data_IF_290835309000
#
_entry.id   IF_290835309000
#
_cell.length_a   1.000
_cell.length_b   1.000
_cell.length_c   1.000
_cell.angle_alpha   90.00
_cell.angle_beta   90.00
_cell.angle_gamma   90.00
#
_symmetry.space_group_name_H-M   'P 1'
#
loop_
_entity.id
_entity.type
_entity.pdbx_description
1 polymer ?
#
# COMPACT_ATOMS: atom_id res chain seq x y z
N UNK A 1 -2.32 -9.13 31.82
CA UNK A 1 -0.98 -9.29 31.18
C UNK A 1 -1.63 -9.02 29.40
N UNK A 2 -0.90 -7.81 28.98
CA UNK A 2 -0.59 -6.75 27.76
C UNK A 2 -0.17 -7.91 26.52
N UNK A 3 -0.80 -8.68 25.90
CA UNK A 3 -0.13 -9.38 24.39
C UNK A 3 -0.07 -8.30 23.66
N UNK A 4 1.32 -7.38 23.82
CA UNK A 4 1.82 -6.81 22.90
C UNK A 4 2.32 -7.82 21.46
N UNK A 5 1.69 -8.87 20.79
CA UNK A 5 2.07 -9.66 19.57
C UNK A 5 2.07 -8.61 18.42
N UNK A 6 2.74 -7.12 18.41
CA UNK A 6 2.21 -6.45 17.27
C UNK A 6 2.94 -7.28 15.91
N UNK A 7 2.19 -7.36 15.66
CA UNK A 7 2.60 -8.17 14.22
C UNK A 7 2.89 -6.64 13.30
N UNK A 8 4.11 -6.64 12.97
CA UNK A 8 4.42 -6.10 11.94
C UNK A 8 3.43 -5.49 10.83
N UNK A 9 3.27 -4.24 10.46
CA UNK A 9 2.07 -3.92 9.82
C UNK A 9 2.46 -4.04 8.34
N UNK A 10 1.94 -4.80 7.44
CA UNK A 10 1.93 -4.70 5.88
C UNK A 10 1.61 -3.93 4.92
N UNK A 11 1.67 -3.33 3.79
CA UNK A 11 1.04 -2.54 2.72
C UNK A 11 0.67 -4.27 1.97
N UNK A 12 -1.06 -4.24 1.40
CA UNK A 12 -1.50 -5.14 0.91
C UNK A 12 -1.86 -3.88 -0.53
N UNK A 13 -1.84 -4.79 -1.68
CA UNK A 13 -2.31 -4.27 -2.68
C UNK A 13 -3.24 -5.93 -3.23
N UNK A 14 -4.43 -5.88 -3.55
CA UNK A 14 -4.85 -7.03 -3.96
C UNK A 14 -4.84 -7.24 -5.70
N UNK A 15 -4.66 -8.47 -6.14
CA UNK A 15 -4.56 -8.86 -7.67
C UNK A 15 -5.91 -9.22 -8.33
N UNK A 16 -6.91 -9.43 -7.52
CA UNK A 16 -7.68 -9.72 -8.28
C UNK A 16 -9.03 -9.13 -8.25
N UNK A 17 -9.44 -7.73 -8.06
CA UNK A 17 -10.15 -6.57 -7.91
C UNK A 17 -9.69 -6.14 -9.40
N UNK A 18 -11.02 -5.34 -10.15
CA UNK A 18 -10.54 -4.21 -11.42
C UNK A 18 -10.22 -2.76 -10.95
N UNK A 19 -10.75 -2.21 -9.50
CA UNK A 19 -9.65 -1.29 -8.69
C UNK A 19 -9.13 -1.87 -7.25
N UNK A 20 -8.01 -2.42 -7.68
CA UNK A 20 -7.28 -2.80 -6.29
C UNK A 20 -7.20 -1.38 -5.21
N UNK A 21 -6.92 -1.58 -4.07
CA UNK A 21 -7.02 -0.72 -2.86
C UNK A 21 -5.62 -1.16 -2.62
N UNK A 22 -5.09 0.16 -1.89
CA UNK A 22 -3.89 0.02 -1.17
C UNK A 22 -4.64 0.55 0.48
N UNK A 23 -4.13 -1.30 0.92
CA UNK A 23 -4.73 -0.47 2.63
C UNK A 23 -3.56 -1.59 3.23
N UNK A 24 -3.47 -1.01 4.38
CA UNK A 24 -2.31 -1.92 5.81
C UNK A 24 -3.13 -3.32 6.10
N UNK A 25 -2.47 -4.17 6.30
CA UNK A 25 -2.38 -5.51 6.63
C UNK A 25 -1.71 -5.90 7.88
N UNK A 26 -2.50 -6.45 9.18
CA UNK A 26 -1.73 -7.11 10.43
C UNK A 26 -2.46 -8.54 10.06
N UNK A 27 -1.58 -9.79 10.61
CA UNK A 27 -1.66 -10.61 10.97
C UNK A 27 -1.45 -11.65 9.95
N UNK A 28 -1.95 -12.83 9.75
CA UNK A 28 -1.74 -14.10 8.61
C UNK A 28 -1.84 -13.05 7.48
N UNK A 29 -0.96 -13.54 6.15
CA UNK A 29 -1.09 -13.18 4.68
C UNK A 29 -1.77 -14.14 4.00
N UNK A 30 -3.44 -14.16 4.34
CA UNK A 30 -4.78 -15.38 3.81
C UNK A 30 -5.07 -14.80 2.67
N UNK A 31 -5.14 -13.45 2.34
CA UNK A 31 -5.38 -12.84 0.99
C UNK A 31 -4.66 -12.44 -0.38
N UNK A 32 -5.52 -13.11 -1.08
CA UNK A 32 -4.48 -13.03 -2.46
C UNK A 32 -4.37 -11.80 -2.74
N UNK A 33 -2.92 -11.56 -3.40
CA UNK A 33 -2.13 -10.39 -3.93
C UNK A 33 -0.51 -10.29 -3.42
N UNK A 34 -0.04 -9.11 -3.25
CA UNK A 34 1.26 -8.33 -2.62
C UNK A 34 1.01 -7.42 -1.61
N UNK A 35 1.86 -8.20 -0.83
CA UNK A 35 2.32 -7.79 0.47
C UNK A 35 3.80 -7.45 0.51
N UNK A 36 4.06 -5.87 1.40
CA UNK A 36 4.78 -5.52 1.21
C UNK A 36 5.49 -4.74 2.60
N UNK A 37 6.71 -5.03 3.12
CA UNK A 37 6.72 -4.79 4.48
C UNK A 37 7.55 -6.29 4.72
N UNK A 38 7.88 -6.26 6.35
CA UNK A 38 7.32 -5.69 7.16
C UNK A 38 7.75 -4.24 7.70
N UNK A 39 7.05 -3.41 8.37
CA UNK A 39 7.31 -1.65 8.15
C UNK A 39 7.35 -2.09 10.09
N UNK A 40 8.27 -1.56 10.29
CA UNK A 40 8.95 -0.95 11.58
C UNK A 40 7.65 -0.49 12.82
N UNK A 41 7.06 0.60 12.19
CA UNK A 41 5.37 0.64 12.59
C UNK A 41 4.65 1.64 11.34
N UNK A 42 3.17 0.65 12.13
CA UNK A 42 1.95 1.77 12.07
C UNK A 42 1.91 3.07 11.04
N UNK A 43 3.02 3.93 11.84
CA UNK A 43 3.30 5.28 11.22
C UNK A 43 3.76 4.98 9.91
N UNK A 44 4.97 4.33 9.73
CA UNK A 44 5.73 4.21 8.53
C UNK A 44 5.20 3.98 7.36
N UNK A 45 4.19 2.55 8.12
CA UNK A 45 3.13 1.78 6.87
C UNK A 45 2.06 2.74 6.14
N UNK A 46 1.66 3.69 7.23
CA UNK A 46 0.63 4.88 6.64
C UNK A 46 1.24 5.78 5.98
N UNK A 47 2.46 6.42 6.00
CA UNK A 47 3.45 7.12 5.41
C UNK A 47 3.50 6.75 3.81
N UNK A 48 4.19 5.69 4.01
CA UNK A 48 4.15 4.88 2.54
C UNK A 48 2.86 4.57 1.83
N UNK A 49 1.48 4.50 2.42
CA UNK A 49 0.48 4.47 1.74
C UNK A 49 0.23 5.86 1.35
N UNK A 50 0.35 6.44 2.05
CA UNK A 50 -0.10 8.61 1.69
C UNK A 50 0.82 8.97 0.44
N UNK A 51 2.21 8.30 0.59
CA UNK A 51 3.08 8.58 -0.82
C UNK A 51 2.38 7.77 -1.74
N UNK A 52 2.04 6.29 -1.80
CA UNK A 52 1.77 6.08 -3.40
C UNK A 52 0.25 6.50 -3.31
N UNK A 53 -0.75 7.21 -2.71
CA UNK A 53 -1.47 7.60 -3.34
C UNK A 53 -0.85 8.80 -4.05
N UNK A 54 -0.41 9.61 -3.36
CA UNK A 54 0.17 10.93 -4.20
C UNK A 54 1.05 10.89 -5.30
N UNK A 55 1.69 9.81 -5.54
CA UNK A 55 2.49 9.50 -7.05
C UNK A 55 1.80 8.62 -7.66
N UNK A 56 1.46 7.27 -7.64
CA UNK A 56 -0.27 6.91 -8.15
C UNK A 56 -1.14 6.69 -8.46
N UNK A 57 -2.17 8.31 -7.60
CA UNK A 57 -2.96 8.48 -7.13
C UNK A 57 -3.85 7.19 -7.18
N UNK A 58 -3.74 6.10 -6.06
CA UNK A 58 -4.21 5.27 -5.68
C UNK A 58 -5.35 5.26 -4.79
N UNK A 59 -6.64 4.57 -5.07
CA UNK A 59 -7.69 4.57 -3.80
C UNK A 59 -7.59 3.58 -2.38
N UNK A 60 -7.95 4.05 -1.26
CA UNK A 60 -7.91 3.56 -0.33
C UNK A 60 -8.85 3.41 0.41
N UNK A 61 -9.93 3.42 0.23
CA UNK A 61 -11.79 3.63 0.39
C UNK A 61 -12.19 1.79 0.58
N UNK A 62 -12.30 1.40 1.11
CA UNK A 62 -12.95 0.15 1.87
C UNK A 62 -14.04 -0.41 0.24
N UNK A 63 -14.70 -1.45 0.20
CA UNK A 63 -15.36 -2.12 -0.93
C UNK A 63 -16.50 -0.78 -0.75
N UNK A 64 -17.01 -1.00 0.13
CA UNK A 64 -18.55 -0.81 0.58
C UNK A 64 -18.43 1.02 0.53
N UNK A 65 -17.43 1.63 0.81
CA UNK A 65 -17.40 2.97 0.62
C UNK A 65 -16.83 3.34 -1.17
N UNK A 66 -16.43 2.18 -1.64
CA UNK A 66 -16.35 2.55 -3.27
C UNK A 66 -17.97 2.26 -3.94
N UNK A 67 -18.74 1.18 -3.67
CA UNK A 67 -19.30 0.94 -4.10
C UNK A 67 -20.86 2.23 -3.96
N UNK A 68 -20.72 2.45 -3.07
CA UNK A 68 -21.72 3.86 -3.10
C UNK A 68 -21.12 5.25 -3.09
N UNK A 69 -20.26 5.35 -3.46
CA UNK A 69 -19.80 6.88 -4.01
C UNK A 69 -20.64 7.36 -4.90
N UNK A 70 -21.35 8.20 -5.13
CA UNK A 70 -21.99 9.07 -6.54
C UNK A 70 -21.54 10.40 -6.91
N UNK A 71 -20.25 10.77 -5.87
CA UNK A 71 -19.08 11.83 -5.87
C UNK A 71 -17.94 11.83 -5.85
N UNK A 72 -16.66 12.37 -6.73
CA UNK A 72 -15.53 12.19 -6.34
C UNK A 72 -15.01 12.91 -4.46
N UNK A 73 -14.25 11.91 -3.75
CA UNK A 73 -14.13 12.18 -2.43
C UNK A 73 -12.90 13.56 -2.20
N UNK A 74 -12.83 14.02 -1.16
CA UNK A 74 -11.56 15.03 -0.82
C UNK A 74 -10.23 14.45 -1.75
N UNK A 75 -9.72 13.02 -1.47
CA UNK A 75 -8.86 12.27 -2.09
C UNK A 75 -8.37 13.05 -3.53
N UNK A 76 -9.42 12.99 -4.13
CA UNK A 76 -9.60 13.21 -5.36
C UNK A 76 -9.21 14.70 -5.82
N UNK A 77 -9.94 15.61 -4.83
CA UNK A 77 -9.75 17.03 -5.41
C UNK A 77 -8.19 17.47 -4.64
N UNK A 78 -7.95 16.84 -3.48
CA UNK A 78 -6.11 17.24 -3.03
C UNK A 78 -5.02 16.12 -4.08
N UNK A 79 -5.72 15.66 -5.30
CA UNK A 79 -4.96 15.22 -6.30
C UNK A 79 -4.47 13.86 -5.74
N UNK A 80 -4.89 12.75 -4.89
CA UNK A 80 -4.16 11.78 -4.25
C UNK A 80 -5.38 10.75 -4.54
N UNK A 81 -5.66 10.81 -5.49
CA UNK A 81 -6.93 9.24 -6.26
C UNK A 81 -7.41 9.96 -7.28
N UNK A 82 -7.22 9.15 -8.71
CA UNK A 82 -8.25 9.41 -9.61
C UNK A 82 -9.57 8.99 -9.64
N UNK A 83 -10.21 8.70 -8.83
CA UNK A 83 -11.58 9.35 -8.23
C UNK A 83 -12.61 7.49 -9.20
N UNK A 84 -11.52 6.53 -9.38
CA UNK A 84 -12.32 5.27 -10.31
C UNK A 84 -13.47 4.87 -9.60
N UNK A 85 -14.27 5.31 -8.50
CA UNK A 85 -15.59 5.08 -7.85
C UNK A 85 -16.54 5.70 -8.83
N UNK A 86 -16.16 6.73 -9.38
CA UNK A 86 -16.94 7.70 -10.20
C UNK A 86 -16.48 7.78 -11.69
N UNK A 87 -15.81 6.84 -12.07
CA UNK A 87 -15.82 6.87 -13.63
C UNK A 87 -14.68 7.50 -13.97
N UNK A 88 -14.01 8.32 -13.63
CA UNK A 88 -13.06 9.38 -14.00
C UNK A 88 -11.53 8.79 -14.50
N UNK A 89 -11.31 7.65 -14.33
CA UNK A 89 -10.41 7.03 -14.39
C UNK A 89 -10.79 5.74 -15.60
N UNK A 90 -10.11 5.25 -16.67
CA UNK A 90 -9.67 4.21 -17.30
C UNK A 90 -9.57 3.22 -16.40
N UNK A 91 -9.92 1.87 -16.53
CA UNK A 91 -9.60 0.96 -16.00
C UNK A 91 -8.10 0.21 -16.20
N UNK A 92 -7.68 0.46 -17.65
CA UNK A 92 -6.61 0.62 -18.16
C UNK A 92 -5.52 1.39 -17.16
N UNK A 93 -5.96 2.39 -17.04
CA UNK A 93 -4.81 3.45 -16.80
C UNK A 93 -4.60 3.51 -15.35
N UNK A 94 -5.68 3.22 -14.38
CA UNK A 94 -5.34 2.86 -12.95
C UNK A 94 -4.89 1.42 -12.73
N UNK A 95 -5.09 0.38 -13.83
CA UNK A 95 -4.20 -0.81 -13.70
C UNK A 95 -2.54 -0.51 -13.80
N UNK A 96 -1.96 0.23 -14.54
CA UNK A 96 -0.98 0.76 -14.95
C UNK A 96 -0.27 1.21 -13.57
N UNK A 97 -1.00 2.24 -13.53
CA UNK A 97 -0.80 3.25 -12.00
C UNK A 97 -0.71 2.18 -10.54
N UNK A 98 -1.56 0.64 -10.86
CA UNK A 98 -1.50 0.23 -9.84
C UNK A 98 0.08 -1.01 -10.20
N UNK A 99 0.33 -1.28 -11.02
CA UNK A 99 1.61 -1.52 -11.96
C UNK A 99 2.83 -1.24 -11.35
N UNK A 100 2.86 0.17 -11.21
CA UNK A 100 3.86 0.95 -11.47
C UNK A 100 4.33 1.25 -9.54
N UNK A 101 3.00 1.36 -9.02
CA UNK A 101 3.29 1.22 -7.60
C UNK A 101 3.65 -0.02 -7.27
N UNK A 102 3.20 -1.29 -7.21
CA UNK A 102 3.54 -2.76 -6.95
C UNK A 102 5.05 -2.29 -7.30
N UNK A 103 5.91 -2.44 -9.09
CA UNK A 103 7.02 -1.90 -8.79
C UNK A 103 8.10 -1.52 -8.16
N UNK A 104 7.50 -0.06 -7.74
CA UNK A 104 7.99 0.60 -7.10
C UNK A 104 8.55 0.55 -5.74
N UNK A 105 7.47 -0.05 -4.64
CA UNK A 105 7.52 -0.38 -3.26
C UNK A 105 8.44 -1.49 -3.41
N UNK A 106 8.50 -2.81 -4.26
CA UNK A 106 8.90 -4.17 -4.32
C UNK A 106 10.77 -3.53 -4.80
N UNK A 107 11.07 -2.30 -5.20
CA UNK A 107 12.24 -2.20 -5.72
C UNK A 107 12.92 -1.35 -4.54
N UNK A 108 12.24 -0.59 -4.15
CA UNK A 108 12.97 0.46 -2.55
C UNK A 108 12.41 -0.84 -1.48
N UNK A 109 11.82 -1.77 -1.22
CA UNK A 109 11.94 -3.02 -0.39
C UNK A 109 13.11 -3.85 -0.42
N UNK A 110 13.62 -4.26 -1.74
CA UNK A 110 14.78 -4.79 -1.49
C UNK A 110 16.11 -4.15 -1.25
N UNK A 111 16.15 -2.71 -1.53
CA UNK A 111 16.98 -1.70 -1.35
C UNK A 111 17.10 -1.20 0.64
N UNK A 112 15.89 -1.16 0.65
CA UNK A 112 15.98 -1.29 2.42
C UNK A 112 16.49 -2.94 2.82
N UNK A 113 15.67 -4.07 2.67
CA UNK A 113 16.33 -5.04 3.01
C UNK A 113 17.70 -5.05 2.75
N UNK A 114 18.79 -4.90 1.74
CA UNK A 114 20.12 -4.95 1.45
C UNK A 114 20.69 -3.60 2.82
N UNK A 115 20.04 -3.47 2.43
CA UNK A 115 20.54 -1.75 4.09
C UNK A 115 20.41 -2.51 5.24
N UNK A 116 19.57 -2.96 5.31
CA UNK A 116 19.54 -3.38 6.37
C UNK A 116 20.00 -4.60 7.16
N UNK A 117 20.34 -5.78 6.10
CA UNK A 117 21.35 -6.89 5.87
C UNK A 117 22.81 -6.44 6.28
N UNK A 118 23.06 -5.09 5.20
CA UNK A 118 24.55 -4.80 5.91
C UNK A 118 24.69 -4.00 7.19
N UNK A 119 23.43 -3.52 7.42
CA UNK A 119 23.66 -3.02 9.04
C UNK A 119 23.90 -4.19 10.27
N UNK A 120 23.18 -5.18 10.05
CA UNK A 120 23.08 -6.20 10.70
C UNK A 120 24.82 -7.10 10.59
N UNK A 121 24.95 -7.25 9.39
CA UNK A 121 26.46 -7.86 8.97
C UNK A 121 27.23 -6.80 10.00
N UNK A 122 27.28 -5.49 9.96
CA UNK A 122 28.17 -4.35 10.74
C UNK A 122 28.31 -4.51 12.50
N UNK A 123 26.70 -4.46 12.77
CA UNK A 123 26.85 -4.88 13.96
C UNK A 123 27.27 -6.02 14.95
N UNK A 124 27.31 -7.37 14.18
CA UNK A 124 27.72 -8.46 14.45
C UNK A 124 28.80 -8.76 14.12
N UNK A 125 29.60 -7.64 14.02
CA UNK A 125 31.38 -7.80 13.72
C UNK A 125 32.03 -6.99 15.18
N UNK A 126 31.28 -6.33 15.83
CA UNK A 126 31.66 -5.73 17.07
C UNK A 126 31.15 -6.62 18.53
#
# INVERSE_FOLDING_TARGET
MLKDDKSFPFIFIGNKDQWPQVTKHRGKKDKDGFYFGPFASAGSANWTIKMLQKIFLLRVCDETTFKNRKRPCILYQIKRCSAPCVGYVEKKEYKNSVEDAIKFVSGKSREIQKNLSNKWRKQVKN
#
